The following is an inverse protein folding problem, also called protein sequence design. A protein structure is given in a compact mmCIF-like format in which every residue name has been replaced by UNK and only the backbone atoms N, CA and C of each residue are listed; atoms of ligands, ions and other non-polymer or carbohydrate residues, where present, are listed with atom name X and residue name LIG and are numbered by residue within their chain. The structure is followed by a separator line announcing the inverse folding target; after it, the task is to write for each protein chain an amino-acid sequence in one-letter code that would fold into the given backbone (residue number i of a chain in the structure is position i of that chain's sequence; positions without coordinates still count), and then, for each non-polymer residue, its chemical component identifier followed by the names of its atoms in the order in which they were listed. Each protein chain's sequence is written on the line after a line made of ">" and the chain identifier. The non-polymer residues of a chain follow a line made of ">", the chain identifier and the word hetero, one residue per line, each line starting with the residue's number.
data_IF_473764218347
#
_entry.id   IF_473764218347
#
_cell.length_a   1.000
_cell.length_b   1.000
_cell.length_c   1.000
_cell.angle_alpha   90.00
_cell.angle_beta   90.00
_cell.angle_gamma   90.00
#
_symmetry.space_group_name_H-M   'P 1'
#
loop_
_entity.id
_entity.type
_entity.pdbx_description
1 polymer ?
#
# COMPACT_ATOMS: atom_id res chain seq x y z
N UNK A 1 10.91 -23.85 9.05
CA UNK A 1 10.93 -22.44 9.15
C UNK A 1 9.87 -21.98 8.71
N UNK A 2 8.82 -21.06 8.94
CA UNK A 2 8.06 -20.19 8.45
C UNK A 2 8.26 -19.22 7.89
N UNK A 3 7.38 -19.29 6.36
CA UNK A 3 8.10 -18.21 5.29
C UNK A 3 7.45 -17.06 6.12
N UNK A 4 8.36 -15.99 6.37
CA UNK A 4 7.75 -14.55 6.75
C UNK A 4 7.53 -13.33 5.86
N UNK A 5 6.68 -12.77 5.24
CA UNK A 5 6.08 -12.31 4.28
C UNK A 5 5.65 -10.93 4.43
N UNK A 6 5.45 -10.58 5.64
CA UNK A 6 4.86 -9.62 6.20
C UNK A 6 5.80 -8.50 6.99
N UNK A 7 5.80 -7.17 6.79
CA UNK A 7 7.26 -6.01 6.99
C UNK A 7 6.31 -4.83 7.75
N UNK A 8 6.57 -4.61 9.24
CA UNK A 8 6.17 -3.10 10.10
C UNK A 8 7.05 -2.26 8.92
N UNK A 9 6.12 -1.06 8.91
CA UNK A 9 6.53 0.33 8.52
C UNK A 9 6.36 1.82 9.19
N UNK A 10 6.81 2.57 9.06
CA UNK A 10 6.49 3.51 9.59
C UNK A 10 6.49 4.62 8.47
N UNK A 11 5.02 5.85 8.53
CA UNK A 11 5.21 6.29 8.13
C UNK A 11 5.88 7.84 8.17
N UNK A 12 6.68 8.77 7.76
CA UNK A 12 7.87 9.76 8.50
C UNK A 12 6.78 10.91 8.69
N UNK A 13 5.66 11.24 7.96
CA UNK A 13 4.88 12.27 8.24
C UNK A 13 3.21 11.52 8.67
N UNK A 14 3.09 10.69 8.36
CA UNK A 14 1.54 9.74 8.91
C UNK A 14 0.93 10.17 7.74
N UNK A 15 -0.75 9.53 8.04
CA UNK A 15 -1.53 9.59 7.26
C UNK A 15 -3.11 10.03 8.19
N UNK A 16 -3.42 11.09 7.80
CA UNK A 16 -4.44 11.51 8.79
C UNK A 16 -5.57 11.27 8.39
N UNK A 17 -6.80 10.43 8.62
CA UNK A 17 -7.99 10.13 8.28
C UNK A 17 -9.08 11.11 8.27
N UNK A 18 -10.42 10.98 7.99
CA UNK A 18 -11.20 11.76 7.89
C UNK A 18 -11.61 12.55 9.64
N UNK A 19 -11.70 11.21 10.40
CA UNK A 19 -11.67 11.50 11.95
C UNK A 19 -10.76 12.55 12.65
N UNK A 20 -9.66 12.21 11.61
CA UNK A 20 -8.42 13.44 12.25
C UNK A 20 -6.88 12.43 13.00
N UNK A 21 -7.38 11.32 12.90
CA UNK A 21 -6.57 10.53 13.40
C UNK A 21 -5.61 10.13 13.07
N UNK A 22 -4.02 10.76 13.58
CA UNK A 22 -2.96 10.46 12.83
C UNK A 22 -2.29 9.08 12.77
N UNK A 23 -2.36 8.13 11.82
CA UNK A 23 -1.66 6.79 11.62
C UNK A 23 -0.35 7.30 11.43
N UNK A 24 0.70 6.79 11.97
CA UNK A 24 1.84 6.37 11.77
C UNK A 24 2.52 5.06 11.18
N UNK A 25 2.25 4.03 11.29
CA UNK A 25 2.69 2.82 11.97
C UNK A 25 1.69 1.96 10.84
N UNK A 26 2.10 0.82 10.55
CA UNK A 26 1.66 -0.06 8.91
C UNK A 26 1.93 -1.61 9.14
N UNK A 27 1.57 -2.38 8.29
CA UNK A 27 1.96 -3.60 8.01
C UNK A 27 2.12 -3.84 5.99
N UNK A 28 3.08 -4.15 5.62
CA UNK A 28 3.05 -4.34 4.44
C UNK A 28 3.47 -6.07 3.98
N UNK A 29 2.83 -6.60 2.91
CA UNK A 29 3.58 -7.99 2.54
C UNK A 29 4.02 -7.83 1.66
N UNK A 30 4.85 -8.74 0.85
CA UNK A 30 5.60 -8.51 -0.19
C UNK A 30 4.90 -8.58 -1.27
N UNK A 31 5.30 -8.09 -2.23
CA UNK A 31 4.79 -7.72 -3.72
C UNK A 31 4.81 -9.29 -3.76
N UNK A 32 4.02 -9.55 -4.66
CA UNK A 32 3.79 -10.87 -5.63
C UNK A 32 3.82 -10.39 -7.60
N UNK A 33 4.59 -11.35 -8.12
CA UNK A 33 4.38 -11.07 -9.51
C UNK A 33 3.61 -10.27 -10.06
N UNK A 34 2.22 -10.77 -9.94
CA UNK A 34 1.15 -9.98 -10.13
C UNK A 34 0.70 -8.81 -9.61
N UNK A 35 1.09 -8.14 -8.27
CA UNK A 35 1.26 -6.88 -7.89
C UNK A 35 2.23 -5.67 -8.77
N UNK A 36 3.06 -6.45 -9.47
CA UNK A 36 3.54 -5.79 -10.14
C UNK A 36 3.56 -5.18 -11.68
N UNK A 37 3.09 -6.43 -12.42
CA UNK A 37 2.97 -6.86 -13.48
C UNK A 37 1.64 -6.37 -13.95
N UNK A 38 0.36 -6.62 -13.40
CA UNK A 38 -1.03 -6.02 -13.85
C UNK A 38 -0.89 -4.65 -13.54
N UNK A 39 -0.36 -3.88 -13.11
CA UNK A 39 -0.74 -2.31 -12.41
C UNK A 39 -0.46 -2.06 -14.99
N UNK A 40 0.85 -2.52 -15.33
CA UNK A 40 0.82 -2.05 -16.62
C UNK A 40 0.26 -1.52 -17.48
N UNK A 41 -0.83 -2.87 -17.20
CA UNK A 41 -2.26 -1.88 -18.03
C UNK A 41 -2.96 -1.47 -18.08
N UNK A 42 -2.83 -0.63 -17.13
CA UNK A 42 -3.82 0.55 -16.51
C UNK A 42 -3.31 1.56 -17.36
N UNK A 43 -3.86 2.24 -17.75
CA UNK A 43 -3.88 3.82 -18.70
C UNK A 43 -3.09 5.05 -18.29
N UNK A 44 -3.58 5.05 -16.84
CA UNK A 44 -2.60 5.70 -15.94
C UNK A 44 -1.54 5.61 -15.91
N UNK A 45 -0.95 4.10 -15.68
CA UNK A 45 0.43 3.97 -15.71
C UNK A 45 1.19 4.10 -17.11
N UNK A 46 0.55 3.90 -18.44
CA UNK A 46 0.97 4.55 -19.85
C UNK A 46 0.98 5.72 -19.91
N UNK A 47 0.39 6.32 -19.14
CA UNK A 47 0.78 7.96 -19.40
C UNK A 47 1.41 8.41 -18.41
N UNK A 48 1.91 7.94 -17.25
CA UNK A 48 2.57 7.87 -16.48
C UNK A 48 2.97 6.76 -15.54
N UNK A 49 4.57 6.40 -16.05
CA UNK A 49 4.90 5.07 -15.23
C UNK A 49 5.19 5.49 -13.58
N UNK A 50 5.19 6.24 -12.91
CA UNK A 50 4.75 6.59 -11.46
C UNK A 50 3.79 6.19 -11.03
N UNK A 51 2.54 5.87 -11.46
CA UNK A 51 1.39 5.50 -10.93
C UNK A 51 1.70 3.90 -10.39
N UNK A 52 2.63 3.32 -11.47
CA UNK A 52 2.76 1.91 -10.90
C UNK A 52 3.06 1.57 -9.86
N UNK A 53 4.08 2.53 -9.22
CA UNK A 53 4.65 2.44 -7.53
C UNK A 53 3.11 2.45 -6.62
N UNK A 54 2.44 3.34 -7.23
CA UNK A 54 1.75 3.93 -6.11
C UNK A 54 0.62 2.75 -6.13
N UNK A 55 0.15 2.21 -7.22
CA UNK A 55 -0.71 0.81 -7.26
C UNK A 55 -0.28 -0.06 -6.57
N UNK A 56 1.42 -0.72 -6.55
CA UNK A 56 1.74 -1.05 -5.87
C UNK A 56 1.65 -1.52 -4.09
N UNK A 57 2.47 -0.54 -3.66
CA UNK A 57 1.79 0.17 -2.41
C UNK A 57 0.28 -0.29 -1.82
N UNK A 58 -0.61 0.23 -2.50
CA UNK A 58 -1.98 0.18 -2.25
C UNK A 58 -2.44 -0.97 -2.06
N UNK A 59 -1.39 -2.26 -2.88
CA UNK A 59 -1.77 -3.54 -2.96
C UNK A 59 -1.40 -4.37 -1.72
N UNK A 60 0.20 -3.67 -1.79
CA UNK A 60 0.73 -4.31 -0.19
C UNK A 60 0.55 -4.34 1.17
N UNK A 61 -0.31 -2.77 1.39
CA UNK A 61 -0.12 -2.86 2.73
C UNK A 61 -1.31 -2.97 3.05
N UNK A 62 -1.12 -3.86 4.06
CA UNK A 62 -2.28 -4.58 4.65
C UNK A 62 -3.09 -4.10 6.10
N UNK A 63 -2.22 -3.01 6.92
CA UNK A 63 -2.76 -2.50 7.84
C UNK A 63 -2.16 -1.04 7.78
N UNK A 64 -2.79 -0.41 8.40
CA UNK A 64 -2.47 1.07 8.42
C UNK A 64 -3.01 1.87 10.14
N UNK A 65 -2.16 1.68 10.84
CA UNK A 65 -2.75 2.77 12.23
C UNK A 65 -4.13 1.55 12.57
N UNK A 66 -5.14 2.31 13.22
CA UNK A 66 -6.38 1.84 13.50
C UNK A 66 -7.30 1.45 12.73
N UNK A 67 -6.99 2.00 10.77
CA UNK A 67 -7.80 1.99 9.95
C UNK A 67 -8.38 0.36 9.58
N UNK A 68 -9.79 0.35 9.33
CA UNK A 68 -10.51 -0.48 8.57
C UNK A 68 -9.08 -1.26 7.34
N UNK A 69 -9.75 -2.89 7.44
CA UNK A 69 -9.06 -3.37 6.14
C UNK A 69 -10.30 -2.54 4.76
N UNK A 70 -9.13 -2.31 3.80
CA UNK A 70 -9.87 -1.94 2.85
C UNK A 70 -9.77 -0.59 2.67
N UNK A 71 -9.80 0.55 3.56
CA UNK A 71 -10.05 1.88 3.46
C UNK A 71 -8.94 3.02 2.81
N UNK A 72 -7.81 1.74 2.29
CA UNK A 72 -6.96 2.91 1.35
C UNK A 72 -7.14 2.67 -0.21
N UNK A 73 -8.56 2.59 -0.68
CA UNK A 73 -9.14 2.24 -1.69
C UNK A 73 -10.26 3.36 -2.12
N UNK A 74 -9.25 4.56 -2.36
CA UNK A 74 -9.86 5.98 -3.42
C UNK A 74 -8.60 6.28 -4.17
#
# INVERSE_FOLDING_TARGET
>A
MSLHTEFPFTLPKGYVDEEGTLHRTGVMRLATARDEIEPLRDPRVRENESYATVIVLARVVTELGTLPPGSTRE
#
